data_IF_588499720938
#
_entry.id   IF_588499720938
#
_cell.length_a   1.000
_cell.length_b   1.000
_cell.length_c   1.000
_cell.angle_alpha   90.00
_cell.angle_beta   90.00
_cell.angle_gamma   90.00
#
_symmetry.space_group_name_H-M   'P 1'
#
loop_
_entity.id
_entity.type
_entity.pdbx_description
1 polymer ?
#
# COMPACT_ATOMS: atom_id res chain seq x y z
N UNK A 1 9.92 65.03 47.00
CA UNK A 1 10.39 64.48 46.02
C UNK A 1 9.79 63.24 45.51
N UNK A 2 9.66 62.44 44.32
CA UNK A 2 8.44 63.34 43.26
C UNK A 2 9.07 62.17 42.78
N UNK A 3 7.47 62.06 41.46
CA UNK A 3 7.07 60.68 40.98
C UNK A 3 7.74 60.37 39.66
N UNK A 4 8.77 60.62 39.64
CA UNK A 4 9.97 60.48 38.60
C UNK A 4 10.30 59.08 38.50
N UNK A 5 10.45 57.81 39.32
CA UNK A 5 10.42 56.65 39.27
C UNK A 5 10.01 55.53 39.21
N UNK A 6 8.47 55.35 38.78
CA UNK A 6 7.80 54.00 37.94
C UNK A 6 7.52 54.39 36.49
N UNK A 7 7.94 55.47 35.49
CA UNK A 7 8.03 55.10 34.30
C UNK A 7 8.84 54.40 33.09
N UNK A 8 10.03 53.94 34.22
CA UNK A 8 11.08 53.56 33.13
C UNK A 8 10.95 51.99 32.48
N UNK A 9 10.34 51.04 33.11
CA UNK A 9 10.52 49.71 33.13
C UNK A 9 9.20 49.49 32.43
N UNK A 10 8.17 50.38 31.51
CA UNK A 10 6.99 50.22 31.21
C UNK A 10 7.32 50.16 29.25
N UNK A 11 8.50 50.95 28.98
CA UNK A 11 8.24 51.55 27.88
C UNK A 11 9.39 50.62 26.87
N UNK A 12 9.95 49.56 27.80
CA UNK A 12 11.56 48.64 26.91
C UNK A 12 10.54 47.57 26.86
N UNK A 13 9.37 47.10 27.02
CA UNK A 13 8.51 45.85 26.68
C UNK A 13 7.76 45.46 25.65
N UNK A 14 7.26 47.45 25.14
CA UNK A 14 6.38 47.33 24.30
C UNK A 14 7.07 47.71 22.44
N UNK A 15 8.32 47.69 22.29
CA UNK A 15 9.03 47.97 21.23
C UNK A 15 10.04 46.40 20.70
N UNK A 16 10.24 45.57 21.34
CA UNK A 16 10.41 43.92 20.61
C UNK A 16 9.26 43.33 19.94
N UNK A 17 7.69 43.56 19.57
CA UNK A 17 7.23 42.90 19.30
C UNK A 17 6.72 42.57 17.57
N UNK A 18 7.74 43.89 16.81
CA UNK A 18 6.79 44.28 15.88
C UNK A 18 7.86 43.92 14.64
N UNK A 19 8.93 42.82 14.97
CA UNK A 19 9.76 42.12 13.47
C UNK A 19 9.78 40.61 13.91
N UNK A 20 8.79 39.98 14.14
CA UNK A 20 8.37 38.52 13.77
C UNK A 20 8.22 38.75 12.17
N UNK A 21 9.22 38.04 11.20
CA UNK A 21 9.24 38.22 9.97
C UNK A 21 7.90 36.92 10.11
N UNK A 22 7.56 37.68 8.86
CA UNK A 22 5.79 36.69 8.83
C UNK A 22 6.57 34.99 8.06
N UNK A 23 6.49 34.17 8.66
CA UNK A 23 7.03 33.04 8.07
C UNK A 23 5.82 32.72 7.28
N UNK A 24 5.69 33.34 5.79
CA UNK A 24 5.45 32.34 4.61
C UNK A 24 5.34 30.86 4.33
N UNK A 25 4.52 30.27 4.66
CA UNK A 25 4.42 28.69 4.16
C UNK A 25 4.47 28.98 2.76
N UNK A 26 6.07 27.91 2.38
CA UNK A 26 6.21 27.74 1.46
C UNK A 26 4.92 27.67 0.50
N UNK A 27 4.54 27.88 -0.89
CA UNK A 27 3.42 27.22 -1.15
C UNK A 27 3.89 26.19 -1.75
N UNK A 28 2.60 25.03 -1.18
CA UNK A 28 2.58 23.70 -1.33
C UNK A 28 2.86 23.17 -2.66
N UNK A 29 4.06 22.13 -3.26
CA UNK A 29 4.12 21.77 -3.87
C UNK A 29 3.44 21.64 -5.03
N UNK A 30 3.23 22.26 -6.51
CA UNK A 30 2.36 22.01 -7.26
C UNK A 30 1.73 20.05 -7.33
N UNK A 31 0.63 19.89 -6.96
CA UNK A 31 0.40 18.22 -6.97
C UNK A 31 0.59 17.99 -8.71
N UNK A 32 1.03 16.73 -8.50
CA UNK A 32 1.15 16.28 -9.36
C UNK A 32 0.82 15.93 -10.32
N UNK A 33 0.94 16.07 -11.62
CA UNK A 33 -0.31 16.80 -12.98
C UNK A 33 -0.35 15.09 -13.53
N UNK A 34 -1.61 14.82 -13.54
CA UNK A 34 -1.39 13.61 -14.97
C UNK A 34 -0.55 13.89 -15.97
N UNK A 35 -0.05 12.70 -15.70
CA UNK A 35 0.94 12.36 -16.65
C UNK A 35 0.58 12.33 -18.24
N UNK A 36 0.05 11.33 -17.94
CA UNK A 36 -1.35 10.63 -19.50
C UNK A 36 -2.24 11.38 -19.84
N UNK A 37 -2.60 11.37 -21.06
CA UNK A 37 -3.77 12.30 -21.71
C UNK A 37 -5.29 12.28 -20.81
N UNK A 38 -5.46 12.99 -20.46
CA UNK A 38 -6.95 13.24 -19.37
C UNK A 38 -7.93 11.77 -19.24
N UNK A 39 -7.96 11.14 -18.47
CA UNK A 39 -9.01 9.93 -18.68
C UNK A 39 -10.42 10.20 -18.30
N UNK A 40 -11.33 9.77 -18.86
CA UNK A 40 -12.53 9.46 -18.68
C UNK A 40 -12.96 8.98 -17.81
N UNK A 41 -13.74 9.37 -16.45
CA UNK A 41 -14.56 8.97 -15.58
C UNK A 41 -15.03 6.97 -15.77
N UNK A 42 -13.72 6.24 -14.86
CA UNK A 42 -14.24 4.86 -15.04
C UNK A 42 -13.31 4.58 -16.14
N UNK A 43 -12.43 4.99 -17.03
CA UNK A 43 -11.64 4.96 -17.85
C UNK A 43 -10.24 3.91 -17.41
N UNK A 44 -9.42 2.97 -17.83
CA UNK A 44 -8.53 2.89 -17.95
C UNK A 44 -7.41 2.37 -18.78
N UNK A 45 -6.16 2.64 -18.12
CA UNK A 45 -5.17 2.19 -19.22
C UNK A 45 -3.77 1.40 -19.24
N UNK A 46 -3.87 0.83 -19.20
CA UNK A 46 -2.04 -0.24 -19.16
C UNK A 46 -1.36 0.62 -19.37
N UNK A 47 -0.44 0.51 -18.53
CA UNK A 47 1.12 1.64 -19.04
C UNK A 47 1.68 0.86 -19.48
N UNK A 48 2.82 -0.16 -18.12
CA UNK A 48 3.69 -1.25 -18.95
C UNK A 48 3.90 -2.10 -17.58
N UNK A 49 4.18 -3.29 -18.14
CA UNK A 49 4.95 -4.25 -17.38
C UNK A 49 6.17 -3.76 -16.25
N UNK A 50 6.15 -3.64 -15.16
CA UNK A 50 7.06 -3.21 -13.96
C UNK A 50 8.18 -4.07 -13.47
N UNK A 51 7.50 -4.92 -12.92
CA UNK A 51 8.47 -5.67 -12.46
C UNK A 51 8.55 -7.67 -12.76
N UNK A 52 9.05 -8.18 -12.29
CA UNK A 52 9.00 -9.58 -12.87
C UNK A 52 9.64 -10.28 -13.81
N UNK A 53 8.40 -11.25 -14.29
CA UNK A 53 9.18 -11.56 -15.96
C UNK A 53 8.50 -11.00 -16.83
N UNK A 54 9.78 -11.12 -17.94
CA UNK A 54 10.03 -9.92 -18.90
C UNK A 54 10.55 -8.19 -18.43
N UNK A 55 11.13 -8.47 -17.20
CA UNK A 55 11.27 -6.71 -16.98
C UNK A 55 12.52 -6.44 -16.77
N UNK A 56 12.99 -5.59 -16.64
CA UNK A 56 14.57 -4.84 -16.49
C UNK A 56 15.02 -5.24 -14.63
N UNK A 57 13.75 -5.37 -13.87
CA UNK A 57 14.68 -5.76 -12.64
C UNK A 57 15.60 -7.69 -12.72
N UNK A 58 15.18 -8.36 -13.89
CA UNK A 58 16.24 -9.26 -13.96
C UNK A 58 17.90 -9.08 -14.03
N UNK A 59 18.33 -7.55 -14.09
CA UNK A 59 19.14 -7.46 -14.16
C UNK A 59 19.68 -7.03 -12.62
N UNK A 60 18.66 -7.19 -11.51
CA UNK A 60 19.43 -7.26 -10.05
C UNK A 60 18.94 -8.26 -9.74
N UNK A 61 19.15 -9.21 -10.35
CA UNK A 61 18.88 -10.34 -9.89
C UNK A 61 17.23 -11.54 -9.91
N UNK A 62 16.29 -10.08 -10.14
CA UNK A 62 15.18 -10.87 -10.05
C UNK A 62 14.23 -10.59 -11.20
N UNK A 63 14.26 -11.86 -11.57
CA UNK A 63 13.55 -12.14 -12.90
C UNK A 63 11.78 -12.62 -12.91
N UNK A 64 11.49 -12.56 -11.39
CA UNK A 64 9.72 -12.88 -11.39
C UNK A 64 9.93 -12.59 -10.19
N UNK A 65 8.71 -11.64 -9.88
CA UNK A 65 8.32 -11.23 -8.58
C UNK A 65 6.73 -11.13 -8.02
N UNK A 66 6.45 -10.72 -7.32
CA UNK A 66 4.66 -9.99 -7.12
C UNK A 66 4.77 -8.89 -6.13
N UNK A 67 3.50 -8.97 -5.85
CA UNK A 67 2.60 -7.96 -4.83
C UNK A 67 3.28 -6.78 -4.82
N UNK A 68 4.63 -6.42 -4.18
CA UNK A 68 5.68 -4.48 -4.73
C UNK A 68 4.43 -3.43 -4.03
N UNK A 69 3.86 -3.71 -3.03
CA UNK A 69 3.66 -2.61 -2.08
C UNK A 69 4.56 -1.60 -1.87
N UNK A 70 4.18 -0.06 -2.23
CA UNK A 70 5.15 1.42 -2.55
C UNK A 70 5.12 1.32 -0.43
N UNK A 71 6.34 1.85 -0.29
CA UNK A 71 6.83 2.44 1.02
C UNK A 71 7.16 3.66 1.14
N UNK A 72 6.85 4.96 1.23
CA UNK A 72 7.74 5.91 0.75
C UNK A 72 8.57 6.73 2.18
N UNK A 73 9.48 7.21 2.16
CA UNK A 73 10.79 7.20 3.13
C UNK A 73 10.81 8.81 1.99
N UNK A 74 11.34 9.81 3.32
CA UNK A 74 12.11 11.01 2.96
C UNK A 74 13.31 10.64 2.13
N UNK A 75 13.99 9.63 2.06
CA UNK A 75 15.17 9.59 1.23
C UNK A 75 15.26 8.66 0.09
N UNK A 76 14.03 7.76 0.16
CA UNK A 76 14.03 6.69 -0.98
C UNK A 76 12.50 6.01 -1.09
N UNK A 77 12.20 5.39 -2.55
CA UNK A 77 10.65 5.12 -2.39
C UNK A 77 11.15 3.38 -2.50
N UNK A 78 10.72 2.85 -2.15
CA UNK A 78 10.49 1.44 -2.18
C UNK A 78 9.14 0.49 -2.78
N UNK A 79 9.56 -0.73 -3.19
CA UNK A 79 8.12 -1.49 -3.60
C UNK A 79 8.64 -2.65 -2.40
N UNK A 80 8.03 -3.21 -1.83
CA UNK A 80 8.11 -4.48 -1.22
C UNK A 80 7.63 -5.87 -1.75
N UNK A 81 8.00 -6.65 -2.13
CA UNK A 81 7.60 -7.52 -2.87
C UNK A 81 7.30 -8.88 -2.60
N UNK A 82 6.67 -9.68 -2.79
CA UNK A 82 6.15 -11.18 -2.02
C UNK A 82 7.58 -11.89 -2.46
N UNK A 83 7.02 -13.45 -2.93
CA UNK A 83 8.06 -14.23 -3.41
C UNK A 83 8.61 -13.86 -4.87
N UNK A 84 10.51 -14.09 -4.53
CA UNK A 84 10.55 -13.54 -5.57
C UNK A 84 11.96 -14.31 -6.00
N UNK A 85 12.22 -14.30 -7.40
CA UNK A 85 12.92 -15.14 -8.24
C UNK A 85 13.94 -14.58 -8.42
N UNK A 86 15.44 -15.36 -9.08
CA UNK A 86 16.17 -15.09 -9.60
C UNK A 86 16.30 -15.03 -11.30
N UNK A 87 15.48 -16.62 -11.72
CA UNK A 87 14.95 -16.72 -13.16
C UNK A 87 13.49 -16.28 -13.64
N UNK A 88 13.00 -16.51 -14.73
CA UNK A 88 11.93 -15.87 -15.07
C UNK A 88 10.25 -16.53 -14.90
N UNK A 89 10.53 -17.31 -13.56
CA UNK A 89 9.57 -17.97 -13.38
C UNK A 89 9.52 -18.51 -12.12
N UNK A 90 8.50 -18.73 -11.19
CA UNK A 90 8.25 -19.56 -9.87
C UNK A 90 8.87 -20.68 -9.69
N UNK A 91 9.80 -20.83 -8.68
CA UNK A 91 10.88 -21.87 -8.72
C UNK A 91 11.96 -21.90 -8.94
N UNK A 92 12.36 -20.79 -10.06
CA UNK A 92 14.00 -20.66 -11.21
C UNK A 92 14.47 -19.69 -10.60
N UNK A 93 15.88 -20.29 -10.10
CA UNK A 93 17.24 -19.53 -9.76
C UNK A 93 16.64 -19.20 -7.89
N UNK A 94 17.42 -18.59 -7.68
CA UNK A 94 17.80 -17.99 -6.11
C UNK A 94 15.64 -17.98 -5.75
N UNK A 95 15.67 -18.24 -4.44
CA UNK A 95 14.73 -17.58 -3.79
C UNK A 95 14.67 -16.67 -2.65
N UNK A 96 14.01 -15.50 -2.98
CA UNK A 96 14.00 -14.35 -1.55
C UNK A 96 12.60 -14.20 -1.27
N UNK A 97 12.14 -14.12 0.12
CA UNK A 97 10.82 -13.52 0.17
C UNK A 97 10.90 -12.54 1.67
N UNK A 98 10.17 -10.86 1.94
CA UNK A 98 10.12 -10.89 0.84
C UNK A 98 11.90 -9.96 -0.06
N UNK A 99 11.24 -9.08 -0.77
CA UNK A 99 12.08 -8.24 -0.88
C UNK A 99 12.17 -6.83 -1.64
N UNK A 100 13.01 -5.77 -0.92
CA UNK A 100 12.83 -4.05 -1.38
C UNK A 100 12.87 -4.05 -2.73
N UNK A 101 12.29 -3.59 -3.78
CA UNK A 101 13.17 -2.92 -5.02
C UNK A 101 12.77 -1.27 -4.50
N UNK A 102 14.33 -0.78 -5.16
CA UNK A 102 14.34 0.82 -4.99
C UNK A 102 14.07 1.43 -6.33
N UNK A 103 12.82 2.04 -5.81
CA UNK A 103 12.41 2.77 -6.93
C UNK A 103 13.04 3.77 -7.82
N UNK A 104 13.20 4.08 -8.75
CA UNK A 104 13.62 5.52 -9.25
C UNK A 104 12.67 6.54 -9.02
N UNK A 105 12.94 7.36 -8.28
CA UNK A 105 11.30 8.52 -7.65
C UNK A 105 11.04 9.25 -8.88
N UNK A 106 11.74 9.58 -9.87
CA UNK A 106 11.70 10.22 -11.04
C UNK A 106 10.71 9.59 -12.00
N UNK A 107 10.83 8.13 -11.97
CA UNK A 107 10.27 7.42 -13.11
C UNK A 107 8.77 7.30 -12.43
N UNK A 108 8.03 7.75 -10.71
CA UNK A 108 7.05 7.39 -10.53
C UNK A 108 5.74 8.39 -11.37
N UNK A 109 6.15 9.55 -11.97
CA UNK A 109 5.37 10.04 -12.89
C UNK A 109 5.87 10.00 -14.21
N UNK A 110 6.43 8.97 -15.14
CA UNK A 110 6.41 8.66 -16.18
C UNK A 110 5.58 8.04 -17.08
N UNK A 111 5.16 8.29 -18.05
CA UNK A 111 4.16 7.53 -18.67
C UNK A 111 4.83 6.60 -19.42
N UNK A 112 5.80 5.89 -19.41
CA UNK A 112 6.47 4.62 -19.73
C UNK A 112 7.08 3.69 -18.66
N UNK A 113 6.35 4.17 -17.26
CA UNK A 113 6.63 3.76 -16.29
C UNK A 113 7.27 3.38 -15.58
N UNK A 114 7.00 2.76 -13.90
CA UNK A 114 8.56 2.63 -12.68
C UNK A 114 9.67 2.15 -13.66
N UNK A 115 10.76 2.62 -12.59
CA UNK A 115 11.86 1.95 -13.04
C UNK A 115 12.45 1.62 -11.98
N UNK A 116 13.41 0.76 -11.79
CA UNK A 116 14.29 0.64 -10.46
C UNK A 116 15.75 0.61 -10.56
N UNK A 117 16.42 1.06 -9.39
CA UNK A 117 18.11 1.59 -9.79
C UNK A 117 18.19 0.42 -8.55
N UNK A 118 18.06 -0.57 -7.59
CA UNK A 118 18.43 -1.24 -6.61
C UNK A 118 17.60 -2.34 -5.79
N UNK A 119 18.15 -3.31 -5.08
CA UNK A 119 17.15 -4.22 -4.49
C UNK A 119 17.94 -4.32 -3.09
N UNK A 120 16.70 -4.39 -1.95
CA UNK A 120 17.49 -5.32 -0.97
C UNK A 120 16.79 -6.83 -0.38
N UNK A 121 17.29 -7.60 0.11
CA UNK A 121 16.41 -8.89 0.57
C UNK A 121 16.75 -9.93 -0.65
N UNK A 122 17.37 -9.44 -1.36
CA UNK A 122 17.47 -10.10 -3.11
C UNK A 122 18.92 -11.16 -3.01
N UNK A 123 19.82 -11.09 -2.10
CA UNK A 123 21.23 -11.75 -1.82
C UNK A 123 21.09 -12.47 -0.89
N UNK A 124 21.99 -14.03 -1.04
CA UNK A 124 21.76 -15.04 -0.18
C UNK A 124 22.54 -14.87 1.27
N UNK A 125 22.17 -14.84 2.28
CA UNK A 125 22.61 -14.72 3.53
C UNK A 125 22.44 -13.08 4.11
N UNK A 126 21.81 -12.30 3.13
CA UNK A 126 21.27 -10.43 3.53
C UNK A 126 19.69 -10.70 3.24
N UNK A 127 18.85 -11.23 4.57
CA UNK A 127 17.06 -11.21 3.96
C UNK A 127 16.84 -9.51 4.36
N UNK A 128 15.71 -9.15 3.70
CA UNK A 128 14.85 -7.83 4.08
C UNK A 128 14.76 -7.93 5.50
N UNK A 129 14.20 -9.58 5.79
CA UNK A 129 13.83 -9.34 7.45
C UNK A 129 14.29 -9.99 8.44
N UNK A 130 14.69 -9.73 10.07
CA UNK A 130 15.56 -10.24 10.88
C UNK A 130 15.13 -11.74 10.78
N UNK A 131 13.83 -12.08 11.10
CA UNK A 131 13.28 -13.18 12.09
C UNK A 131 13.47 -14.19 10.10
N UNK A 132 14.10 -14.91 10.77
CA UNK A 132 14.47 -16.33 10.00
C UNK A 132 12.90 -16.98 8.98
N UNK A 133 12.95 -16.99 7.69
CA UNK A 133 11.66 -17.93 7.46
C UNK A 133 11.21 -19.26 8.04
N UNK A 134 10.42 -19.97 8.36
CA UNK A 134 10.15 -20.99 8.76
C UNK A 134 10.27 -22.10 7.88
N UNK A 135 10.74 -23.27 7.94
CA UNK A 135 10.70 -23.95 7.08
C UNK A 135 9.78 -24.40 6.56
N UNK A 136 9.61 -24.44 5.00
CA UNK A 136 8.11 -24.93 4.56
C UNK A 136 7.18 -23.99 4.34
N UNK A 137 7.71 -22.60 4.62
CA UNK A 137 7.26 -21.24 4.78
C UNK A 137 7.38 -20.42 4.00
N UNK A 138 6.58 -19.47 3.46
CA UNK A 138 7.19 -18.48 3.56
C UNK A 138 6.74 -17.54 4.16
N UNK A 139 7.62 -15.80 4.25
CA UNK A 139 6.96 -14.60 4.64
C UNK A 139 6.68 -13.69 3.74
N UNK A 140 5.08 -13.02 3.98
CA UNK A 140 5.13 -12.43 2.51
C UNK A 140 4.41 -10.82 3.36
N UNK A 141 4.92 -9.93 2.35
CA UNK A 141 3.78 -8.63 2.38
C UNK A 141 2.35 -8.57 2.72
N UNK A 142 1.56 -8.16 3.70
CA UNK A 142 0.57 -8.49 4.17
C UNK A 142 -0.26 -6.91 4.33
N UNK A 143 0.30 -6.00 4.11
CA UNK A 143 0.13 -4.34 4.21
C UNK A 143 1.11 -3.34 4.32
N UNK A 144 1.26 -2.18 4.12
CA UNK A 144 2.26 -1.38 4.48
C UNK A 144 1.23 -0.14 5.52
N UNK A 145 1.64 0.23 6.66
CA UNK A 145 1.05 1.46 7.18
C UNK A 145 2.34 2.71 7.44
N UNK A 146 1.81 3.62 6.54
CA UNK A 146 3.08 4.71 6.94
C UNK A 146 2.29 5.83 7.69
N UNK A 147 2.65 6.35 9.13
CA UNK A 147 2.43 7.10 10.47
C UNK A 147 3.72 8.04 10.41
N UNK A 148 3.25 9.26 9.88
CA UNK A 148 4.50 10.17 9.73
C UNK A 148 5.55 10.04 9.09
N UNK A 149 7.14 9.95 9.51
CA UNK A 149 7.75 9.35 8.76
C UNK A 149 7.99 8.00 9.01
N UNK A 150 7.51 6.64 9.95
CA UNK A 150 7.58 5.32 10.47
C UNK A 150 6.57 4.70 9.41
N UNK A 151 7.38 3.78 8.74
CA UNK A 151 6.57 3.02 7.89
C UNK A 151 6.12 1.27 8.64
N UNK A 152 5.51 0.83 8.83
CA UNK A 152 5.12 -0.17 9.15
C UNK A 152 4.88 -1.50 8.23
N UNK A 153 5.57 -2.76 8.21
CA UNK A 153 5.05 -3.58 7.23
C UNK A 153 4.14 -4.79 7.77
N UNK A 154 3.03 -5.15 7.62
CA UNK A 154 2.10 -6.42 8.10
C UNK A 154 2.96 -7.14 7.42
N UNK A 155 3.38 -8.35 8.07
CA UNK A 155 3.90 -10.05 7.44
C UNK A 155 2.99 -11.02 7.97
N UNK A 156 2.37 -11.82 6.96
CA UNK A 156 2.21 -13.29 7.45
C UNK A 156 3.05 -13.92 7.33
N UNK A 157 3.45 -14.77 7.64
CA UNK A 157 3.91 -16.23 7.25
C UNK A 157 2.97 -17.56 7.37
N UNK A 158 3.20 -17.71 6.06
CA UNK A 158 2.25 -18.63 5.19
C UNK A 158 2.69 -19.86 4.82
N UNK A 159 1.93 -21.32 5.10
CA UNK A 159 2.45 -22.27 4.31
C UNK A 159 1.12 -23.02 3.51
N UNK A 160 1.79 -22.98 2.41
CA UNK A 160 1.08 -23.11 1.25
C UNK A 160 -0.07 -22.02 1.08
N UNK A 161 0.25 -20.82 0.88
CA UNK A 161 -0.67 -19.85 1.35
C UNK A 161 -1.49 -19.46 1.80
N UNK A 162 -1.55 -20.28 3.09
CA UNK A 162 -2.43 -20.51 4.15
C UNK A 162 -1.86 -19.50 5.27
N UNK A 163 -2.70 -18.86 5.59
CA UNK A 163 -1.76 -17.82 7.06
C UNK A 163 -1.60 -18.75 8.22
N UNK A 164 -0.17 -18.48 8.51
CA UNK A 164 0.26 -19.52 10.51
C UNK A 164 0.17 -18.29 11.46
N UNK A 165 0.46 -17.08 10.97
CA UNK A 165 0.88 -15.91 11.95
C UNK A 165 1.02 -14.90 11.22
N UNK A 166 0.79 -13.57 11.90
CA UNK A 166 0.64 -12.26 11.52
C UNK A 166 1.99 -11.87 11.84
N UNK A 167 2.30 -10.77 11.48
CA UNK A 167 3.19 -9.13 12.78
C UNK A 167 3.43 -8.41 12.11
N UNK A 168 3.43 -7.06 12.79
CA UNK A 168 4.31 -6.06 12.49
C UNK A 168 6.13 -5.78 12.25
N UNK A 169 6.74 -5.39 11.25
CA UNK A 169 7.92 -5.32 11.27
C UNK A 169 7.85 -3.52 11.00
N UNK A 170 8.97 -3.09 11.88
CA UNK A 170 9.71 -1.92 11.33
C UNK A 170 10.80 -1.46 10.09
N UNK A 171 9.97 -0.93 9.27
CA UNK A 171 10.91 -0.92 8.24
C UNK A 171 12.21 0.34 8.18
N UNK A 172 13.06 0.28 7.68
CA UNK A 172 14.06 1.29 6.93
C UNK A 172 14.70 0.92 6.34
N UNK A 173 15.08 2.18 5.31
CA UNK A 173 15.34 1.92 4.01
C UNK A 173 16.17 2.17 3.68
N UNK A 174 17.62 2.24 4.79
CA UNK A 174 18.72 2.13 4.54
C UNK A 174 19.70 0.82 4.26
N UNK A 175 18.92 -0.06 4.79
CA UNK A 175 19.22 -1.52 5.00
C UNK A 175 18.34 -2.67 5.05
N UNK A 176 18.83 -3.75 5.23
CA UNK A 176 17.88 -5.10 5.80
C UNK A 176 17.72 -5.29 6.83
N UNK A 177 17.49 -6.71 7.46
CA UNK A 177 17.24 -6.93 8.74
C UNK A 177 16.30 -6.23 9.63
N UNK A 178 15.04 -5.60 8.88
CA UNK A 178 14.21 -5.52 9.33
C UNK A 178 13.72 -5.97 10.71
N UNK A 179 12.97 -5.28 11.93
CA UNK A 179 12.82 -5.88 13.05
C UNK A 179 11.38 -6.33 12.98
N UNK A 180 10.76 -7.22 13.96
CA UNK A 180 9.72 -7.41 14.62
C UNK A 180 9.36 -6.49 15.40
N UNK A 181 8.48 -5.44 15.42
CA UNK A 181 7.78 -4.43 16.49
C UNK A 181 7.69 -5.55 17.47
N UNK A 182 8.00 -5.29 19.40
CA UNK A 182 7.85 -6.69 19.93
C UNK A 182 6.27 -6.62 20.37
N UNK A 183 5.89 -7.86 20.41
CA UNK A 183 4.18 -7.92 20.97
C UNK A 183 3.47 -7.80 20.05
N UNK A 184 3.76 -7.69 18.48
CA UNK A 184 2.56 -7.61 17.65
C UNK A 184 2.71 -8.84 16.88
N UNK A 185 3.27 -10.03 17.17
CA UNK A 185 2.93 -11.74 16.54
C UNK A 185 1.75 -11.91 17.18
N UNK A 186 0.60 -12.79 16.15
CA UNK A 186 -0.57 -12.72 16.43
C UNK A 186 -0.57 -14.36 15.49
N UNK A 187 -1.43 -15.12 15.87
CA UNK A 187 -1.69 -16.42 15.12
C UNK A 187 -2.80 -15.97 13.99
N UNK A 188 -2.86 -16.38 12.90
CA UNK A 188 -3.89 -16.55 12.04
C UNK A 188 -4.82 -16.24 12.17
N UNK A 189 -5.49 -16.61 13.19
CA UNK A 189 -7.03 -16.65 13.95
C UNK A 189 -7.46 -15.76 14.30
N UNK A 190 -6.28 -14.78 14.98
CA UNK A 190 -6.67 -13.41 15.26
C UNK A 190 -7.71 -12.87 14.82
N UNK A 191 -8.69 -11.68 16.05
CA UNK A 191 -9.67 -11.48 15.11
C UNK A 191 -10.65 -12.40 14.48
N UNK A 192 -10.58 -13.45 14.74
CA UNK A 192 -11.40 -14.31 13.99
C UNK A 192 -10.82 -14.81 12.37
N UNK A 193 -9.92 -14.29 12.20
CA UNK A 193 -8.91 -14.77 10.88
C UNK A 193 -8.89 -12.95 10.63
N UNK A 194 -9.45 -11.90 10.65
CA UNK A 194 -9.62 -10.65 9.76
C UNK A 194 -8.49 -9.55 10.03
N UNK A 195 -7.24 -10.54 10.76
CA UNK A 195 -6.18 -9.03 10.56
C UNK A 195 -5.12 -9.92 10.30
N UNK A 196 -4.87 -11.17 9.30
CA UNK A 196 -3.44 -11.42 8.36
C UNK A 196 -3.10 -10.70 7.49
N UNK A 197 -3.84 -9.74 6.55
CA UNK A 197 -3.54 -8.69 6.06
C UNK A 197 -4.66 -7.47 6.20
N UNK A 198 -3.47 -6.03 6.04
CA UNK A 198 -4.21 -5.00 6.30
C UNK A 198 -3.45 -4.06 5.24
N UNK A 199 -4.17 -2.59 5.25
CA UNK A 199 -3.66 -1.97 4.67
C UNK A 199 -4.28 -0.10 5.36
N UNK A 200 -3.37 0.50 5.44
CA UNK A 200 -3.87 1.88 6.40
C UNK A 200 -2.86 2.83 5.74
N UNK A 201 -3.68 4.08 6.13
CA UNK A 201 -3.02 5.41 6.17
C UNK A 201 -3.14 6.37 7.30
N UNK A 202 -2.47 7.41 7.79
CA UNK A 202 -2.26 8.61 8.49
C UNK A 202 -2.91 9.46 8.48
N UNK A 203 -4.70 10.12 8.48
CA UNK A 203 -5.04 11.26 8.15
C UNK A 203 -4.26 12.47 9.95
N UNK A 204 -3.91 13.30 9.60
CA UNK A 204 -3.27 13.80 10.44
C UNK A 204 -4.28 15.09 11.38
N UNK A 205 -5.35 15.29 10.56
CA UNK A 205 -6.36 16.38 10.74
C UNK A 205 -6.98 15.91 12.18
N UNK A 206 -6.90 16.95 13.26
CA UNK A 206 -7.08 17.03 14.63
C UNK A 206 -8.61 16.46 14.81
N UNK A 207 -9.55 15.79 15.29
CA UNK A 207 -10.56 15.89 15.33
C UNK A 207 -10.79 15.93 17.20
N UNK A 208 -12.67 16.01 17.12
CA UNK A 208 -12.88 15.87 18.91
C UNK A 208 -12.03 14.93 19.67
N UNK A 209 -11.81 13.54 18.67
CA UNK A 209 -12.10 12.55 19.73
C UNK A 209 -10.44 11.73 19.53
N UNK A 210 -9.34 12.67 18.37
CA UNK A 210 -7.91 12.87 18.52
C UNK A 210 -7.40 13.92 17.60
N UNK A 211 -6.71 14.23 19.27
CA UNK A 211 -5.37 15.75 18.97
C UNK A 211 -4.81 15.53 17.65
N UNK A 212 -4.53 14.02 17.84
CA UNK A 212 -3.01 13.33 16.81
C UNK A 212 -3.47 12.80 15.67
N UNK A 213 -4.79 13.22 15.65
CA UNK A 213 -5.38 12.55 14.17
C UNK A 213 -5.43 11.05 14.27
N UNK A 214 -5.81 9.84 13.05
CA UNK A 214 -6.20 8.89 12.97
C UNK A 214 -5.66 8.30 12.08
N UNK A 215 -4.95 6.90 12.19
CA UNK A 215 -4.97 5.93 11.39
C UNK A 215 -6.01 5.20 11.10
N UNK A 216 -6.18 4.96 9.70
CA UNK A 216 -7.47 4.59 9.41
C UNK A 216 -6.63 3.00 8.92
N UNK A 217 -7.59 1.96 8.84
CA UNK A 217 -6.82 0.73 8.57
C UNK A 217 -7.96 -0.17 8.26
N UNK A 218 -8.12 -0.86 7.04
CA UNK A 218 -8.19 -1.95 6.03
C UNK A 218 -8.52 -2.79 6.77
N UNK A 219 -8.56 -4.19 7.07
CA UNK A 219 -7.94 -5.30 7.41
C UNK A 219 -8.91 -6.66 6.82
N UNK A 220 -8.47 -7.97 6.79
CA UNK A 220 -8.75 -8.95 6.11
C UNK A 220 -8.09 -10.15 6.62
N UNK A 221 -8.46 -11.63 5.86
CA UNK A 221 -7.25 -12.30 5.75
C UNK A 221 -6.10 -12.57 4.80
N UNK A 222 -5.37 -13.08 4.50
CA UNK A 222 -4.00 -13.50 4.04
C UNK A 222 -4.59 -14.45 2.83
N UNK A 223 -5.56 -14.98 2.98
CA UNK A 223 -6.08 -16.28 2.28
C UNK A 223 -7.18 -16.02 1.30
N UNK A 224 -7.32 -14.75 1.45
CA UNK A 224 -8.80 -14.22 0.72
C UNK A 224 -9.93 -14.75 1.09
N UNK A 225 -10.24 -15.35 2.05
CA UNK A 225 -11.42 -16.06 2.14
C UNK A 225 -12.56 -15.39 3.25
N UNK A 226 -12.13 -13.95 3.47
CA UNK A 226 -13.04 -13.25 4.14
C UNK A 226 -13.44 -12.20 3.46
N UNK A 227 -13.83 -11.38 4.22
CA UNK A 227 -14.61 -9.68 4.21
C UNK A 227 -13.45 -8.49 4.78
N UNK A 228 -13.70 -7.25 4.02
CA UNK A 228 -13.44 -6.38 4.59
C UNK A 228 -13.87 -5.72 5.84
N UNK A 229 -12.87 -5.12 6.66
CA UNK A 229 -13.23 -4.59 7.75
C UNK A 229 -12.30 -3.25 7.99
N UNK A 230 -13.02 -2.53 8.30
CA UNK A 230 -12.50 -0.80 9.03
C UNK A 230 -12.29 -1.02 10.30
N UNK A 231 -10.90 -0.69 10.49
CA UNK A 231 -10.69 0.13 11.91
C UNK A 231 -9.93 1.43 12.19
N UNK A 232 -9.98 2.16 13.77
CA UNK A 232 -8.84 3.06 13.24
C UNK A 232 -8.20 3.19 15.10
N UNK A 233 -7.07 3.85 14.70
CA UNK A 233 -5.96 4.18 15.86
C UNK A 233 -5.46 5.16 16.33
N UNK A 234 -5.00 5.83 17.25
CA UNK A 234 -3.85 6.52 17.19
C UNK A 234 -3.02 6.44 16.70
N UNK A 235 -1.74 7.22 15.83
CA UNK A 235 -0.50 7.27 15.62
C UNK A 235 0.12 6.45 16.80
N UNK A 236 0.23 6.52 17.91
CA UNK A 236 0.53 6.13 19.27
C UNK A 236 0.81 4.85 19.77
N UNK A 237 -0.47 4.57 19.30
CA UNK A 237 -1.00 3.16 19.80
C UNK A 237 -1.58 1.96 18.50
N UNK A 238 -0.39 2.34 17.35
CA UNK A 238 -0.83 1.63 16.12
C UNK A 238 -0.49 0.20 16.47
N UNK A 239 0.88 -0.05 16.88
CA UNK A 239 1.69 -1.13 17.28
C UNK A 239 0.80 -2.18 17.84
N UNK A 240 0.08 -2.07 18.95
CA UNK A 240 -0.95 -2.09 20.00
C UNK A 240 -2.57 -2.59 19.01
N UNK A 241 -2.64 -4.01 18.18
CA UNK A 241 -3.75 -4.31 17.34
C UNK A 241 -5.20 -4.63 18.18
N UNK A 242 -4.50 -4.65 19.38
CA UNK A 242 -5.96 -4.85 20.78
C UNK A 242 -6.66 -4.08 20.88
N UNK A 243 -5.87 -2.58 20.68
CA UNK A 243 -6.66 -1.79 20.72
C UNK A 243 -7.27 -0.41 20.21
N UNK A 244 -7.14 -1.30 18.55
CA UNK A 244 -7.87 -0.92 17.43
C UNK A 244 -9.80 -1.04 17.16
N UNK A 245 -10.22 0.63 16.81
CA UNK A 245 -11.09 0.41 16.88
C UNK A 245 -12.03 0.07 15.85
N UNK A 246 -12.78 -1.11 15.70
CA UNK A 246 -13.71 -1.65 14.58
C UNK A 246 -14.46 -0.33 14.57
N UNK A 247 -15.34 -0.27 13.31
CA UNK A 247 -16.34 0.53 12.86
C UNK A 247 -17.76 -0.64 12.41
N UNK A 248 -18.67 -0.38 12.87
CA UNK A 248 -19.29 -1.20 12.93
C UNK A 248 -21.08 0.22 12.06
N UNK A 249 -21.39 -0.79 11.01
CA UNK A 249 -22.63 0.03 10.61
C UNK A 249 -23.92 0.50 11.23
N UNK A 250 -24.09 -0.04 12.43
CA UNK A 250 -25.14 -0.21 12.92
C UNK A 250 -24.86 0.54 14.56
N UNK A 251 -23.31 0.81 15.12
CA UNK A 251 -23.18 0.96 16.16
C UNK A 251 -21.94 2.02 15.95
N UNK A 252 -21.25 2.86 15.22
CA UNK A 252 -20.18 3.17 15.15
C UNK A 252 -18.89 2.47 15.50
N UNK A 253 -17.88 3.62 15.88
CA UNK A 253 -16.71 3.00 16.20
C UNK A 253 -16.47 2.53 17.58
N UNK A 254 -15.69 2.00 17.96
CA UNK A 254 -15.29 1.09 19.36
C UNK A 254 -16.16 0.22 19.29
N UNK A 255 -17.31 -0.57 18.53
CA UNK A 255 -18.24 -1.41 18.29
C UNK A 255 -17.73 -2.23 17.67
N UNK A 256 -18.16 -3.95 18.09
CA UNK A 256 -17.78 -5.00 17.09
C UNK A 256 -17.58 -4.67 15.58
N UNK A 257 -16.57 -4.88 15.13
CA UNK A 257 -16.85 -4.30 13.70
C UNK A 257 -17.51 -5.01 12.76
N UNK A 258 -17.74 -4.35 11.72
CA UNK A 258 -18.88 -5.17 10.59
C UNK A 258 -18.19 -5.14 9.36
N UNK A 259 -18.76 -6.10 8.35
CA UNK A 259 -17.78 -6.08 6.78
C UNK A 259 -18.47 -5.09 6.36
N UNK A 260 -17.41 -4.24 5.54
CA UNK A 260 -17.58 -3.17 4.75
C UNK A 260 -18.74 -3.44 3.59
N UNK A 261 -18.88 -4.53 3.31
CA UNK A 261 -19.74 -5.56 1.84
C UNK A 261 -19.02 -6.76 1.84
N UNK A 262 -19.94 -7.41 1.24
CA UNK A 262 -20.14 -8.97 1.54
C UNK A 262 -19.35 -10.09 0.83
N UNK A 263 -18.26 -9.07 -0.06
CA UNK A 263 -17.46 -9.84 -0.84
C UNK A 263 -16.28 -10.36 -0.34
N UNK A 264 -15.53 -11.53 -1.03
CA UNK A 264 -14.19 -11.71 -0.03
C UNK A 264 -13.23 -11.12 -1.04
N UNK A 265 -12.05 -10.79 -0.20
CA UNK A 265 -11.24 -9.78 -1.00
C UNK A 265 -9.85 -9.86 -0.39
N UNK A 266 -8.72 -9.58 -1.47
CA UNK A 266 -7.56 -9.91 -1.05
C UNK A 266 -6.45 -8.63 -1.09
N UNK A 267 -5.53 -8.67 -0.95
CA UNK A 267 -4.43 -7.37 -1.24
C UNK A 267 -4.87 -6.03 -1.49
N UNK A 268 -5.03 -5.87 -0.26
CA UNK A 268 -5.82 -4.19 -0.46
C UNK A 268 -4.45 -3.66 -0.26
N UNK A 269 -4.97 -2.14 -0.84
CA UNK A 269 -4.31 -1.15 -0.60
C UNK A 269 -5.32 0.20 -0.45
N UNK A 270 -5.16 0.98 0.80
CA UNK A 270 -5.63 2.29 0.59
C UNK A 270 -4.86 3.62 0.71
N UNK A 271 -4.75 4.51 0.44
CA UNK A 271 -4.70 5.61 -0.02
C UNK A 271 -4.91 6.87 0.82
N UNK A 272 -4.66 7.99 1.26
CA UNK A 272 -5.43 9.45 1.22
C UNK A 272 -4.84 10.02 0.09
N UNK A 273 -6.13 10.13 -0.94
CA UNK A 273 -5.61 11.35 -2.38
C UNK A 273 -6.48 12.23 -1.94
N UNK A 274 -6.26 13.42 -2.26
CA UNK A 274 -6.94 14.82 -1.71
C UNK A 274 -7.59 14.61 -0.48
N UNK A 275 -7.02 14.09 0.13
CA UNK A 275 -8.56 14.01 1.43
C UNK A 275 -9.11 13.32 1.37
N UNK A 276 -9.36 12.29 0.22
CA UNK A 276 -10.32 11.46 0.17
C UNK A 276 -9.86 9.86 0.71
N UNK A 277 -10.10 8.80 0.93
CA UNK A 277 -9.64 7.50 1.21
C UNK A 277 -10.18 6.89 -0.23
N UNK A 278 -8.94 6.52 -0.94
CA UNK A 278 -9.31 5.38 -1.95
C UNK A 278 -8.49 4.40 -1.79
N UNK A 279 -9.47 3.10 -1.80
CA UNK A 279 -9.00 2.04 -1.46
C UNK A 279 -9.27 0.96 -3.21
N UNK A 280 -7.77 0.02 -3.99
CA UNK A 280 -7.67 -0.83 -4.72
C UNK A 280 -7.33 -2.05 -3.82
N UNK A 281 -8.21 -3.24 -4.74
CA UNK A 281 -7.71 -4.33 -4.06
C UNK A 281 -8.48 -5.96 -5.25
N UNK A 282 -7.97 -6.47 -4.92
CA UNK A 282 -8.45 -7.94 -5.51
C UNK A 282 -9.78 -8.23 -5.10
N UNK A 283 -10.99 -8.51 -5.81
CA UNK A 283 -12.27 -8.91 -5.47
C UNK A 283 -12.24 -10.53 -5.79
N UNK A 284 -11.75 -11.33 -4.67
CA UNK A 284 -11.93 -13.10 -4.84
C UNK A 284 -13.50 -13.49 -5.32
N UNK A 285 -14.54 -12.87 -4.84
CA UNK A 285 -15.95 -13.39 -5.33
C UNK A 285 -15.87 -13.00 -7.30
N UNK A 286 -15.51 -12.11 -7.35
CA UNK A 286 -15.40 -12.06 -9.28
C UNK A 286 -14.10 -12.46 -10.25
N UNK A 287 -13.03 -12.26 -9.57
CA UNK A 287 -11.72 -12.44 -10.05
C UNK A 287 -11.17 -11.25 -10.16
N UNK A 288 -11.63 -9.92 -10.26
CA UNK A 288 -11.35 -8.81 -10.48
C UNK A 288 -10.77 -7.63 -9.84
N UNK A 289 -9.62 -7.36 -10.55
CA UNK A 289 -9.26 -5.77 -9.52
C UNK A 289 -9.94 -4.35 -9.08
N UNK A 290 -10.18 -4.26 -8.48
CA UNK A 290 -11.30 -3.25 -8.25
C UNK A 290 -10.98 -1.98 -7.03
N UNK A 291 -11.41 -0.75 -7.62
CA UNK A 291 -11.34 0.72 -7.02
C UNK A 291 -12.08 1.41 -6.27
N UNK A 292 -12.29 2.03 -5.11
CA UNK A 292 -13.19 2.93 -4.61
C UNK A 292 -12.88 4.06 -4.05
N UNK A 293 -13.23 4.74 -4.22
CA UNK A 293 -13.37 6.04 -3.46
C UNK A 293 -14.34 6.64 -2.73
N UNK A 294 -14.26 6.86 -1.78
CA UNK A 294 -15.20 7.83 -1.02
C UNK A 294 -14.70 9.02 0.07
N UNK A 295 -15.84 9.92 0.62
CA UNK A 295 -15.53 10.88 1.29
C UNK A 295 -15.03 10.77 2.15
N UNK A 296 -15.21 9.91 3.04
CA UNK A 296 -14.62 9.36 4.31
C UNK A 296 -14.58 7.56 4.53
N UNK A 297 -13.41 7.42 5.21
CA UNK A 297 -13.34 5.50 5.48
C UNK A 297 -14.37 4.67 5.53
N UNK A 298 -15.31 5.44 6.33
CA UNK A 298 -17.02 4.63 7.03
C UNK A 298 -17.90 4.52 5.69
N UNK A 299 -17.69 5.67 4.55
CA UNK A 299 -18.52 5.45 3.26
C UNK A 299 -18.15 4.28 2.33
N UNK A 300 -17.01 4.01 2.63
CA UNK A 300 -16.05 2.93 1.97
C UNK A 300 -16.78 1.60 1.43
N UNK A 301 -17.62 1.02 1.81
CA UNK A 301 -18.87 0.20 1.99
C UNK A 301 -20.01 0.30 0.96
N UNK A 302 -20.12 1.35 0.68
CA UNK A 302 -21.19 1.95 0.02
C UNK A 302 -21.05 2.70 -1.71
N UNK A 303 -19.18 3.28 -1.54
CA UNK A 303 -18.54 3.55 -2.61
C UNK A 303 -19.01 3.37 -3.59
N UNK A 304 -18.86 4.21 -5.08
CA UNK A 304 -18.67 3.32 -6.19
C UNK A 304 -17.41 2.42 -6.61
N UNK A 305 -17.87 1.41 -7.58
CA UNK A 305 -16.45 0.78 -7.82
C UNK A 305 -16.46 0.61 -9.05
N UNK A 306 -15.16 0.93 -9.05
CA UNK A 306 -14.13 1.18 -10.18
C UNK A 306 -13.45 -0.21 -11.18
N UNK A 307 -13.88 -0.81 -12.34
CA UNK A 307 -13.11 -2.41 -12.23
C UNK A 307 -12.18 -1.68 -13.03
N UNK A 308 -10.87 -1.53 -12.50
CA UNK A 308 -9.31 -1.72 -13.08
C UNK A 308 -9.05 -2.88 -13.76
N UNK A 309 -9.05 -4.00 -13.46
CA UNK A 309 -8.85 -5.56 -14.39
C UNK A 309 -9.98 -6.08 -14.19
N UNK A 310 -10.31 -6.15 -15.65
CA UNK A 310 -11.87 -7.91 -15.52
C UNK A 310 -10.36 -8.99 -15.91
N UNK A 311 -10.86 -9.87 -14.57
CA UNK A 311 -9.82 -10.52 -14.39
C UNK A 311 -10.97 -12.21 -14.74
N UNK A 312 -10.42 -13.59 -14.42
CA UNK A 312 -11.28 -14.38 -14.74
C UNK A 312 -11.33 -14.60 -16.56
N UNK A 313 -10.38 -14.21 -17.33
CA UNK A 313 -9.82 -14.59 -18.81
C UNK A 313 -9.30 -15.49 -18.97
N UNK A 314 -9.20 -16.36 -19.88
CA UNK A 314 -8.16 -17.27 -20.10
C UNK A 314 -7.27 -16.48 -20.43
N UNK A 315 -5.75 -17.13 -20.38
CA UNK A 315 -4.78 -16.82 -20.67
C UNK A 315 -4.57 -17.14 -22.28
N UNK A 316 -3.89 -15.83 -22.71
CA UNK A 316 -3.26 -16.00 -24.31
C UNK A 316 -2.23 -16.84 -24.61
N UNK A 317 -2.35 -16.91 -25.94
CA UNK A 317 -1.76 -17.85 -26.39
C UNK A 317 -0.25 -16.96 -26.84
N UNK A 318 1.03 -16.74 -27.04
CA UNK A 318 1.67 -17.22 -25.65
C UNK A 318 1.09 -16.61 -24.46
N UNK A 319 1.63 -17.16 -23.33
CA UNK A 319 0.48 -16.36 -22.23
C UNK A 319 1.72 -15.11 -21.71
N UNK A 320 2.94 -14.71 -21.76
CA UNK A 320 3.28 -13.57 -21.77
C UNK A 320 3.16 -12.28 -22.22
N UNK A 321 1.84 -12.70 -23.65
CA UNK A 321 1.12 -11.69 -24.23
C UNK A 321 0.16 -10.54 -23.31
N UNK A 322 0.65 -9.32 -23.69
CA UNK A 322 -0.25 -8.27 -23.14
C UNK A 322 -1.44 -7.70 -24.18
N UNK A 323 -2.32 -7.45 -24.10
CA UNK A 323 -3.74 -7.07 -24.12
C UNK A 323 -3.37 -5.67 -25.15
N UNK A 324 -3.60 -4.95 -25.82
CA UNK A 324 -3.44 -3.45 -26.46
C UNK A 324 -4.01 -2.46 -24.97
N UNK A 325 -2.99 -1.92 -24.63
CA UNK A 325 -2.87 -0.48 -23.56
C UNK A 325 -4.49 -0.07 -22.77
N UNK A 326 -5.70 -0.69 -24.20
CA UNK A 326 -6.91 0.19 -23.23
C UNK A 326 -7.92 -0.77 -22.96
N UNK A 327 -7.30 -2.12 -23.60
CA UNK A 327 -8.15 -3.60 -22.82
C UNK A 327 -7.63 -3.98 -21.40
N UNK A 328 -8.21 -3.93 -20.51
CA UNK A 328 -7.94 -4.06 -19.42
C UNK A 328 -8.33 -5.73 -18.58
N UNK A 329 -8.25 -6.28 -19.67
CA UNK A 329 -8.57 -7.73 -19.52
C UNK A 329 -7.26 -8.75 -18.96
N UNK A 330 -6.79 -9.13 -17.79
CA UNK A 330 -5.95 -10.49 -17.70
C UNK A 330 -6.00 -11.26 -17.06
N UNK A 331 -5.70 -12.44 -17.43
CA UNK A 331 -5.71 -13.83 -16.67
C UNK A 331 -4.93 -13.34 -15.34
N UNK A 332 -5.95 -14.03 -14.44
CA UNK A 332 -5.38 -14.65 -12.79
C UNK A 332 -4.45 -13.13 -12.52
N UNK A 333 -4.90 -12.31 -12.03
CA UNK A 333 -4.45 -10.78 -11.22
C UNK A 333 -4.76 -11.30 -10.37
N UNK A 334 -4.05 -10.17 -9.16
CA UNK A 334 -4.26 -10.11 -8.00
C UNK A 334 -3.08 -8.79 -7.68
N UNK A 335 -3.80 -8.55 -6.31
CA UNK A 335 -2.28 -7.09 -5.89
C UNK A 335 -3.30 -6.07 -5.68
N UNK A 336 -2.69 -5.10 -6.35
CA UNK A 336 -3.98 -3.84 -7.15
C UNK A 336 -2.94 -2.73 -5.81
N UNK A 337 -1.95 -2.55 -5.98
CA UNK A 337 -1.11 -1.51 -4.81
C UNK A 337 -1.01 -0.06 -5.40
N UNK A 338 -1.61 0.84 -4.55
CA UNK A 338 -1.46 2.15 -5.15
C UNK A 338 -0.22 2.49 -5.16
N UNK A 339 0.00 3.64 -6.08
CA UNK A 339 1.45 4.38 -6.45
C UNK A 339 1.46 5.79 -5.40
N UNK A 340 2.56 6.09 -5.47
CA UNK A 340 2.57 7.54 -4.85
C UNK A 340 2.34 8.65 -5.94
N UNK A 341 2.12 9.67 -5.99
CA UNK A 341 1.67 10.50 -7.03
C UNK A 341 0.33 10.73 -7.73
N UNK A 342 -0.06 9.46 -7.60
CA UNK A 342 -1.65 9.45 -8.17
C UNK A 342 -2.29 10.42 -7.58
N UNK A 343 -3.25 11.25 -8.29
CA UNK A 343 -4.15 11.92 -8.11
C UNK A 343 -5.44 10.94 -8.30
N UNK A 344 -7.00 11.98 -7.53
CA UNK A 344 -8.09 11.00 -8.06
C UNK A 344 -8.53 11.33 -9.66
N UNK A 345 -7.54 11.63 -10.44
CA UNK A 345 -8.15 11.93 -11.87
C UNK A 345 -7.28 10.89 -13.02
N UNK A 346 -5.81 10.70 -11.92
CA UNK A 346 -4.91 9.56 -12.72
C UNK A 346 -4.74 8.70 -11.13
N UNK A 347 -5.08 7.51 -10.96
CA UNK A 347 -4.73 6.81 -9.84
C UNK A 347 -4.06 5.43 -10.64
N UNK A 348 -2.68 5.18 -10.01
CA UNK A 348 -1.67 4.10 -10.50
C UNK A 348 -1.91 3.37 -9.75
N UNK A 349 -1.94 1.90 -9.89
CA UNK A 349 -2.41 0.32 -9.47
C UNK A 349 -1.35 0.15 -9.88
N UNK A 350 -0.60 -1.29 -9.10
CA UNK A 350 -0.22 -1.97 -9.17
C UNK A 350 -0.20 -3.31 -9.42
N UNK A 351 -0.47 -4.28 -10.41
CA UNK A 351 -1.06 -5.23 -10.47
C UNK A 351 -0.31 -6.63 -10.93
N UNK A 352 -0.26 -7.51 -10.07
CA UNK A 352 0.30 -9.08 -9.95
C UNK A 352 -0.28 -9.59 -11.04
N UNK A 353 0.44 -10.29 -11.44
CA UNK A 353 0.45 -11.81 -12.46
C UNK A 353 0.50 -13.08 -12.68
N UNK A 354 -0.06 -14.14 -12.04
CA UNK A 354 0.96 -15.62 -12.24
C UNK A 354 0.13 -16.32 -12.76
N UNK A 355 0.99 -16.96 -13.77
CA UNK A 355 0.42 -18.16 -14.30
C UNK A 355 0.45 -19.65 -13.33
N UNK A 356 -0.92 -19.86 -12.74
CA UNK A 356 -0.72 -21.73 -12.26
C UNK A 356 -1.32 -22.31 -12.67
N UNK A 357 -1.34 -22.03 -14.21
CA UNK A 357 -2.05 -23.66 -14.78
C UNK A 357 -1.09 -24.87 -14.82
N UNK A 358 -1.64 -25.81 -14.98
CA UNK A 358 -0.76 -26.85 -15.13
C UNK A 358 -0.38 -26.80 -16.50
N UNK A 359 0.82 -27.21 -16.85
CA UNK A 359 1.78 -26.76 -18.22
C UNK A 359 1.97 -25.57 -18.56
N UNK A 360 1.75 -24.25 -17.65
CA UNK A 360 2.07 -22.89 -18.24
C UNK A 360 3.56 -22.77 -17.34
N UNK A 361 4.30 -23.08 -17.10
CA UNK A 361 5.43 -23.09 -16.64
C UNK A 361 5.91 -22.03 -15.37
N UNK A 362 5.24 -21.64 -14.21
CA UNK A 362 4.86 -20.97 -13.79
C UNK A 362 4.92 -19.52 -14.14
N UNK A 363 4.71 -19.01 -15.63
CA UNK A 363 5.00 -18.22 -16.35
C UNK A 363 3.93 -17.25 -16.74
N UNK A 364 3.72 -16.41 -16.80
CA UNK A 364 4.65 -15.34 -16.29
C UNK A 364 4.72 -14.89 -14.78
N UNK A 365 5.33 -14.36 -14.27
CA UNK A 365 4.77 -14.18 -12.84
C UNK A 365 6.21 -12.46 -12.73
N UNK A 366 4.66 -11.76 -12.67
CA UNK A 366 5.09 -10.14 -12.50
C UNK A 366 4.03 -9.63 -12.05
N UNK A 367 4.13 -7.90 -12.15
CA UNK A 367 4.04 -6.65 -11.79
C UNK A 367 3.61 -5.82 -12.71
N UNK A 368 2.47 -5.08 -13.00
CA UNK A 368 1.57 -4.20 -14.28
C UNK A 368 1.35 -3.33 -13.52
N UNK A 369 1.53 -2.02 -14.29
CA UNK A 369 1.24 -0.81 -13.96
C UNK A 369 0.19 -0.27 -14.50
N UNK A 370 -1.15 -0.02 -13.93
CA UNK A 370 -2.36 0.55 -14.80
C UNK A 370 -2.77 1.60 -14.14
N UNK A 371 -3.56 2.95 -15.21
CA UNK A 371 -4.11 4.16 -14.44
C UNK A 371 -5.22 4.02 -14.44
N UNK A 372 -6.06 4.64 -13.35
CA UNK A 372 -6.95 4.71 -13.95
C UNK A 372 -7.63 5.86 -13.19
N UNK A 373 -8.58 6.33 -14.33
CA UNK A 373 -9.73 7.70 -13.44
C UNK A 373 -11.30 6.86 -12.68
N UNK A 374 -11.12 6.71 -11.22
CA UNK A 374 -12.18 6.29 -10.56
C UNK A 374 -13.18 6.66 -10.62
N UNK A 375 -14.73 6.46 -11.12
CA UNK A 375 -15.72 6.96 -10.60
C UNK A 375 -15.82 7.38 -9.04
N UNK A 376 -16.19 8.76 -8.73
CA UNK A 376 -16.13 9.52 -7.74
C UNK A 376 -17.88 9.60 -7.44
N UNK A 377 -17.67 9.64 -5.92
CA UNK A 377 -19.33 9.55 -5.79
C UNK A 377 -20.03 11.10 -5.43
N UNK A 378 -19.46 11.84 -6.90
CA UNK A 378 -20.10 12.91 -6.95
C UNK A 378 -19.82 13.68 -8.17
#
# INVERSE_FOLDING_TARGET
MSAAMRLAAAATAAVLLWQVPSAYADPPSPAPGAVLAPLAPGQVLRIAPAAGTGTPTGDYGIGATDLCEFMEFPARLLQVCGDSFAGQAVGFGNWHAPIALHVDSDSVDDPAGVRYNGVTGAVVGTPLLADKTPPGSSQLPAGVVSINRDNYLMVSTTANLRPQSSRLVKADASRGNWQTVPGSVRPASYQGGAQSQISGYYDPVPTAESQSGWVYIVTNNFDRSGQVFLYRTTPQTFTDRAGWQGWSAKGGWGKPPTPLWADRVGEMSIKQIDGKPVLSYFNASTGNMEIRVAYDPTGLGTAPVTTVVVGGVDWPDPADTLPPPEDNRLAQPYGGYISPGSTLDEVRVFVSQWNTTPGGGATPYRVIQYAVNPIKPW
#
